data_IF_549191888905
#
_entry.id   IF_549191888905
#
_cell.length_a   1.000
_cell.length_b   1.000
_cell.length_c   1.000
_cell.angle_alpha   90.00
_cell.angle_beta   90.00
_cell.angle_gamma   90.00
#
_symmetry.space_group_name_H-M   'P 1'
#
loop_
_entity.id
_entity.type
_entity.pdbx_description
1 polymer ?
#
# COMPACT_ATOMS: atom_id res chain seq x y z
N UNK A 1 15.47 -7.48 -7.54
CA UNK A 1 14.53 -8.71 -6.83
C UNK A 1 14.03 -7.61 -6.04
N UNK A 2 12.86 -7.84 -5.20
CA UNK A 2 12.18 -7.91 -4.27
C UNK A 2 12.33 -7.19 -2.92
N UNK A 3 13.71 -7.88 -2.44
CA UNK A 3 13.94 -7.81 -1.85
C UNK A 3 15.39 -6.59 -1.57
N UNK A 4 16.35 -6.24 -2.73
CA UNK A 4 17.18 -5.06 -2.79
C UNK A 4 16.33 -3.57 -2.74
N UNK A 5 15.32 -3.34 -2.26
CA UNK A 5 14.91 -2.52 -1.38
C UNK A 5 15.54 -1.75 0.16
N UNK A 6 15.68 -3.19 0.68
CA UNK A 6 16.11 -3.25 1.96
C UNK A 6 17.21 -2.31 2.33
N UNK A 7 18.23 -2.32 1.53
CA UNK A 7 19.25 -1.31 2.17
C UNK A 7 18.90 0.26 2.12
N UNK A 8 17.97 0.57 2.05
CA UNK A 8 17.23 1.99 1.54
C UNK A 8 16.41 2.50 2.72
N UNK A 9 16.22 1.46 3.85
CA UNK A 9 15.22 1.80 4.78
C UNK A 9 15.20 3.02 5.29
N UNK A 10 16.97 3.74 5.30
CA UNK A 10 17.30 5.12 5.21
C UNK A 10 16.23 6.18 4.58
N UNK A 11 16.03 5.56 3.21
CA UNK A 11 15.82 6.67 1.90
C UNK A 11 14.72 6.72 2.09
N UNK A 12 14.10 5.75 2.36
CA UNK A 12 12.65 5.08 2.70
C UNK A 12 11.76 6.36 4.02
N UNK A 13 12.69 6.56 4.90
CA UNK A 13 12.50 7.31 6.23
C UNK A 13 12.80 8.69 5.79
N UNK A 14 13.91 8.78 5.12
CA UNK A 14 13.98 10.51 4.78
C UNK A 14 12.61 10.78 3.69
N UNK A 15 12.30 9.81 2.78
CA UNK A 15 11.08 10.16 2.04
C UNK A 15 9.80 10.63 2.43
N UNK A 16 9.61 9.89 4.06
CA UNK A 16 8.46 10.00 4.67
C UNK A 16 8.37 11.25 5.74
N UNK A 17 9.80 11.63 5.94
CA UNK A 17 9.77 12.61 6.57
C UNK A 17 9.31 14.11 5.59
N UNK A 18 10.35 13.84 4.26
CA UNK A 18 9.82 15.31 3.50
C UNK A 18 8.17 14.87 3.21
N UNK A 19 7.79 14.02 3.17
CA UNK A 19 5.74 13.99 2.43
C UNK A 19 4.91 14.42 3.70
N UNK A 20 5.57 14.52 5.23
CA UNK A 20 4.58 14.49 6.23
C UNK A 20 5.09 16.14 6.14
N UNK A 21 6.14 16.89 6.26
CA UNK A 21 6.54 18.10 5.59
C UNK A 21 5.57 19.13 4.74
N UNK A 22 5.59 18.49 4.06
CA UNK A 22 4.42 18.96 2.97
C UNK A 22 2.84 18.79 3.17
N UNK A 23 3.27 17.90 3.63
CA UNK A 23 1.11 18.00 4.43
C UNK A 23 0.92 18.94 5.07
N UNK A 24 1.65 19.43 5.98
CA UNK A 24 1.65 20.39 7.15
C UNK A 24 1.83 21.36 6.52
N UNK A 25 2.17 21.66 5.49
CA UNK A 25 2.09 22.77 4.43
C UNK A 25 1.03 23.41 3.68
N UNK A 26 0.16 22.50 3.45
CA UNK A 26 -0.82 22.47 2.82
C UNK A 26 -2.19 22.55 2.96
N UNK A 27 -2.51 24.05 3.52
CA UNK A 27 -3.59 24.69 3.47
C UNK A 27 -4.82 24.52 2.34
N UNK A 28 -6.10 24.55 2.89
CA UNK A 28 -7.03 24.34 1.76
C UNK A 28 -7.00 25.29 0.34
N UNK A 29 -6.15 24.76 -0.67
CA UNK A 29 -6.02 25.81 -1.94
C UNK A 29 -6.36 24.50 -2.79
N UNK A 30 -7.30 24.85 -3.97
CA UNK A 30 -7.74 23.61 -4.82
C UNK A 30 -5.88 23.54 -5.82
N UNK A 31 -5.19 24.32 -5.24
CA UNK A 31 -4.09 23.79 -6.66
C UNK A 31 -3.11 22.47 -5.34
N UNK A 32 -3.46 22.13 -4.49
CA UNK A 32 -3.23 20.72 -3.71
C UNK A 32 -3.50 19.54 -4.15
N UNK A 33 -4.93 19.52 -5.09
CA UNK A 33 -5.03 18.31 -5.91
C UNK A 33 -4.06 17.71 -7.21
N UNK A 34 -3.53 18.57 -7.56
CA UNK A 34 -2.54 18.12 -8.86
C UNK A 34 -1.12 17.97 -8.29
N UNK A 35 -0.28 18.13 -7.37
CA UNK A 35 0.19 17.94 -6.74
C UNK A 35 0.66 16.76 -5.71
N UNK A 36 -0.50 16.61 -5.39
CA UNK A 36 -0.82 15.07 -4.21
C UNK A 36 -0.75 14.57 -5.23
N UNK A 37 -1.67 14.01 -6.41
CA UNK A 37 -1.94 13.37 -7.62
C UNK A 37 -0.58 12.54 -8.20
N UNK A 38 0.08 13.86 -8.78
CA UNK A 38 1.53 13.58 -9.66
C UNK A 38 2.60 13.15 -8.50
N UNK A 39 3.30 13.63 -7.40
CA UNK A 39 4.17 13.83 -6.06
C UNK A 39 3.90 12.82 -5.43
N UNK A 40 3.00 12.55 -4.70
CA UNK A 40 2.68 12.61 -3.16
C UNK A 40 1.96 10.99 -3.37
N UNK A 41 0.94 10.94 -3.56
CA UNK A 41 0.39 9.52 -3.98
C UNK A 41 1.26 8.74 -4.79
N UNK A 42 2.11 8.67 -5.66
CA UNK A 42 2.74 7.64 -6.39
C UNK A 42 3.93 7.62 -5.70
N UNK A 43 4.37 8.42 -4.67
CA UNK A 43 5.59 7.92 -3.30
C UNK A 43 4.83 6.77 -2.89
N UNK A 44 3.79 7.69 -1.83
CA UNK A 44 3.25 6.78 -0.97
C UNK A 44 3.12 5.44 -1.16
N UNK A 45 2.09 5.13 -2.41
CA UNK A 45 2.36 3.84 -3.32
C UNK A 45 3.42 3.36 -3.11
N UNK A 46 4.43 3.91 -3.83
CA UNK A 46 5.96 3.10 -3.59
C UNK A 46 6.35 2.73 -2.24
N UNK A 47 6.63 3.14 -1.24
CA UNK A 47 6.96 2.97 -0.32
C UNK A 47 6.18 2.20 0.61
N UNK A 48 5.09 2.17 0.00
CA UNK A 48 4.08 1.53 1.01
C UNK A 48 4.04 -0.16 0.50
N UNK A 49 4.65 -0.71 -0.55
CA UNK A 49 4.73 -1.32 -1.38
C UNK A 49 6.05 -1.89 -1.50
N UNK A 50 6.97 -1.35 -1.70
CA UNK A 50 8.54 -1.74 -1.39
C UNK A 50 9.58 -1.51 -0.16
N UNK A 51 9.04 -0.72 0.28
CA UNK A 51 9.48 -0.93 1.79
C UNK A 51 8.90 -2.32 2.68
N UNK A 52 9.80 -2.93 3.33
CA UNK A 52 9.87 -4.00 4.19
C UNK A 52 9.65 -3.79 5.76
N UNK A 53 10.59 -2.54 5.94
CA UNK A 53 10.12 -1.87 7.89
C UNK A 53 8.73 -1.43 7.89
N UNK A 54 7.84 -2.55 8.66
CA UNK A 54 7.11 -1.96 8.91
C UNK A 54 6.46 -0.75 9.62
N UNK A 55 6.96 -0.27 10.12
CA UNK A 55 6.53 1.13 10.57
C UNK A 55 6.36 1.96 9.38
N UNK A 56 7.31 2.32 8.60
CA UNK A 56 7.50 3.14 7.70
C UNK A 56 6.40 2.76 6.53
N UNK A 57 6.49 1.27 6.46
CA UNK A 57 5.20 1.21 5.55
C UNK A 57 3.34 1.42 5.65
N UNK A 58 3.21 1.24 7.32
CA UNK A 58 2.20 1.78 8.36
C UNK A 58 1.80 2.74 7.80
N UNK A 59 3.07 4.10 7.96
CA UNK A 59 2.94 5.20 8.43
C UNK A 59 2.62 5.74 6.90
N UNK A 60 3.60 5.06 5.68
CA UNK A 60 3.09 5.35 4.23
C UNK A 60 1.73 5.27 4.17
N UNK A 61 0.71 3.90 4.00
CA UNK A 61 -0.46 4.10 4.17
C UNK A 61 -1.60 4.93 4.88
N UNK A 62 -0.97 5.49 6.22
CA UNK A 62 -2.39 6.13 7.29
C UNK A 62 -1.94 7.59 6.37
N UNK A 63 -0.57 7.46 6.16
CA UNK A 63 -0.59 9.40 5.58
C UNK A 63 -1.48 9.10 3.92
N UNK A 64 -1.31 8.10 2.94
CA UNK A 64 -2.12 8.08 2.42
C UNK A 64 -3.65 8.10 2.22
N UNK A 65 -3.98 7.31 3.26
CA UNK A 65 -5.56 7.15 4.16
C UNK A 65 -5.77 9.15 4.70
N UNK A 66 -4.88 9.71 5.46
CA UNK A 66 -5.35 11.21 5.48
C UNK A 66 -5.14 12.11 4.89
N UNK A 67 -4.46 11.59 3.39
CA UNK A 67 -4.73 12.66 2.54
C UNK A 67 -6.00 12.75 1.56
N UNK A 68 -6.24 11.40 1.72
CA UNK A 68 -7.15 11.00 0.22
C UNK A 68 -8.40 10.56 0.98
N UNK A 69 -8.56 11.06 2.21
CA UNK A 69 -9.91 10.81 3.25
C UNK A 69 -11.02 11.99 2.72
N UNK A 70 -10.93 13.02 2.01
CA UNK A 70 -11.38 14.02 1.54
C UNK A 70 -12.13 13.91 0.04
N UNK A 71 -10.77 13.10 -1.03
CA UNK A 71 -11.36 13.22 -2.02
C UNK A 71 -12.08 12.53 -2.65
N UNK A 72 -12.73 11.55 -1.62
CA UNK A 72 -14.13 11.16 -1.82
C UNK A 72 -13.83 9.79 -3.28
N UNK A 73 -13.64 8.72 -3.33
CA UNK A 73 -13.36 8.34 -4.93
C UNK A 73 -13.73 6.55 -4.13
N UNK A 74 -14.42 5.68 -4.67
CA UNK A 74 -14.09 3.91 -4.38
C UNK A 74 -13.26 3.60 -4.87
N UNK A 75 -12.51 4.47 -5.94
CA UNK A 75 -11.17 3.99 -6.61
C UNK A 75 -9.64 3.74 -5.41
N UNK A 76 -10.00 5.24 -4.84
CA UNK A 76 -8.77 5.70 -4.38
C UNK A 76 -8.75 4.83 -2.88
N UNK A 77 -10.25 4.46 -2.32
CA UNK A 77 -10.82 3.36 -1.17
C UNK A 77 -10.42 2.27 -1.66
N UNK A 78 -10.78 1.46 -3.07
CA UNK A 78 -10.04 0.40 -3.24
C UNK A 78 -8.37 0.09 -3.20
N UNK A 79 -7.58 1.02 -3.37
CA UNK A 79 -6.36 1.07 -3.82
C UNK A 79 -5.61 1.23 -2.47
N UNK A 80 -6.26 1.96 -1.50
CA UNK A 80 -5.78 1.49 0.07
C UNK A 80 -5.98 0.33 0.74
N UNK A 81 -7.06 -0.26 0.81
CA UNK A 81 -7.84 -1.57 1.01
C UNK A 81 -7.15 -2.76 0.64
N UNK A 82 -6.68 -2.73 -0.49
CA UNK A 82 -5.50 -3.48 -1.37
C UNK A 82 -4.78 -3.55 -0.72
N UNK A 83 -3.75 -2.41 -0.43
CA UNK A 83 -2.58 -2.03 0.20
C UNK A 83 -2.30 -2.63 1.31
N UNK A 84 -3.33 -2.12 2.36
CA UNK A 84 -3.30 -2.75 3.38
C UNK A 84 -3.59 -4.15 3.28
N UNK A 85 -3.86 -4.55 2.74
CA UNK A 85 -4.14 -6.06 2.38
C UNK A 85 -3.27 -7.15 2.07
N UNK A 86 -2.53 -6.61 1.25
CA UNK A 86 -0.80 -7.24 0.69
C UNK A 86 -0.19 -6.81 1.85
N UNK A 87 -0.39 -5.50 2.73
CA UNK A 87 0.60 -5.45 4.04
C UNK A 87 0.19 -6.80 4.91
N UNK A 88 -0.98 -6.62 4.91
CA UNK A 88 -1.43 -8.00 6.20
C UNK A 88 -0.91 -9.37 5.86
N UNK A 89 -1.08 -9.17 4.56
CA UNK A 89 -0.69 -11.22 4.25
C UNK A 89 0.85 -11.30 4.09
N UNK A 90 1.31 -10.23 3.51
CA UNK A 90 3.50 -10.57 4.05
C UNK A 90 3.72 -10.28 5.33
N UNK A 91 2.84 -9.63 5.96
CA UNK A 91 4.11 -9.38 7.24
C UNK A 91 3.08 -10.85 8.39
N UNK A 92 1.74 -11.27 8.12
CA UNK A 92 1.87 -12.71 8.29
C UNK A 92 2.72 -14.02 7.89
N UNK A 93 3.44 -13.72 7.27
CA UNK A 93 4.61 -14.17 7.09
C UNK A 93 6.03 -13.91 7.52
N UNK A 94 6.24 -13.24 8.06
CA UNK A 94 7.49 -12.37 9.06
C UNK A 94 8.07 -13.84 10.02
N UNK A 95 9.17 -14.18 9.48
CA UNK A 95 10.05 -14.78 10.40
C UNK A 95 10.39 -14.78 12.05
N UNK A 96 10.97 -15.45 12.53
CA UNK A 96 11.74 -15.24 13.86
C UNK A 96 12.65 -13.84 13.94
N UNK A 97 13.51 -13.70 13.23
CA UNK A 97 14.34 -12.76 12.73
C UNK A 97 13.75 -11.41 12.52
N UNK A 98 12.68 -10.86 12.38
CA UNK A 98 11.39 -10.26 11.93
C UNK A 98 12.10 -9.84 10.16
N UNK A 99 11.86 -10.86 9.61
CA UNK A 99 12.70 -10.35 8.09
C UNK A 99 10.73 -10.93 7.41
N UNK A 100 10.59 -10.32 6.36
CA UNK A 100 9.42 -10.94 5.30
C UNK A 100 10.24 -12.05 4.49
N UNK A 101 10.06 -13.52 4.06
CA UNK A 101 11.29 -13.77 3.16
C UNK A 101 10.45 -13.32 1.52
N UNK A 102 11.59 -13.99 0.72
CA UNK A 102 11.69 -13.27 -0.27
C UNK A 102 10.33 -13.94 -1.30
N UNK A 103 10.21 -15.65 -1.09
CA UNK A 103 9.00 -16.01 -1.42
C UNK A 103 7.61 -15.76 -1.00
N UNK A 104 7.52 -14.92 -0.06
CA UNK A 104 6.11 -14.16 0.86
C UNK A 104 5.87 -12.98 0.26
N UNK A 105 6.71 -12.74 -0.76
CA UNK A 105 6.33 -11.27 -1.08
C UNK A 105 5.14 -11.45 -2.60
N UNK A 106 4.70 -10.02 -2.30
CA UNK A 106 3.34 -10.33 -3.23
C UNK A 106 3.08 -9.38 -4.19
N UNK A 107 2.82 -9.34 -5.21
CA UNK A 107 2.14 -8.08 -6.43
C UNK A 107 0.63 -8.28 -6.71
N UNK A 108 0.06 -7.09 -6.01
CA UNK A 108 -1.32 -6.76 -5.96
C UNK A 108 -1.61 -6.62 -7.88
N UNK A 109 -2.62 -7.24 -8.12
CA UNK A 109 -2.50 -7.46 -9.88
C UNK A 109 -3.60 -6.54 -10.01
N UNK A 110 -4.97 -6.95 -9.41
CA UNK A 110 -6.17 -6.87 -9.48
C UNK A 110 -7.31 -6.04 -8.51
N UNK A 111 -8.15 -5.34 -8.60
CA UNK A 111 -9.33 -5.54 -7.74
C UNK A 111 -10.82 -5.28 -8.35
N UNK A 112 -11.88 -5.76 -7.56
CA UNK A 112 -12.97 -5.53 -7.93
C UNK A 112 -13.87 -5.37 -6.90
N UNK A 113 -15.07 -4.32 -6.83
CA UNK A 113 -15.83 -4.05 -5.68
C UNK A 113 -16.99 -5.35 -6.31
N UNK A 114 -18.04 -5.42 -4.99
CA UNK A 114 -19.15 -6.58 -5.54
C UNK A 114 -19.69 -4.99 -5.80
N UNK A 115 -20.96 -5.97 -6.27
CA UNK A 115 -22.30 -4.85 -6.92
C UNK A 115 -22.79 -3.69 -5.74
N UNK A 116 -22.64 -3.99 -4.61
CA UNK A 116 -23.12 -3.24 -3.70
C UNK A 116 -22.38 -3.09 -2.50
N UNK A 117 -20.79 -2.17 -3.14
CA UNK A 117 -19.63 -1.76 -2.83
C UNK A 117 -19.58 -1.91 -0.90
N UNK A 118 -19.82 -2.98 -1.04
CA UNK A 118 -19.95 -4.18 1.03
C UNK A 118 -18.46 -4.87 0.59
N UNK A 119 -17.82 -5.24 -0.22
CA UNK A 119 -16.11 -5.96 0.19
C UNK A 119 -15.71 -5.44 -1.29
N UNK A 120 -13.98 -5.85 -1.27
CA UNK A 120 -13.68 -5.60 -2.20
C UNK A 120 -12.46 -7.26 -2.37
N UNK A 121 -12.77 -7.13 -3.27
CA UNK A 121 -12.19 -8.85 -3.83
C UNK A 121 -10.76 -8.00 -4.74
N UNK A 122 -9.64 -8.97 -3.71
CA UNK A 122 -8.13 -8.27 -4.33
C UNK A 122 -7.58 -9.74 -4.94
N UNK A 123 -6.47 -9.20 -5.78
CA UNK A 123 -5.90 -10.29 -6.67
C UNK A 123 -4.58 -10.03 -6.16
N UNK A 124 -3.76 -11.22 -5.19
CA UNK A 124 -2.13 -10.90 -5.34
C UNK A 124 -1.57 -12.11 -6.23
N UNK A 125 -0.57 -12.11 -6.80
CA UNK A 125 0.44 -12.83 -7.31
C UNK A 125 2.21 -13.15 -6.36
N UNK A 126 2.56 -14.07 -6.14
CA UNK A 126 3.71 -14.24 -5.81
C UNK A 126 5.13 -13.71 -6.30
N UNK A 127 5.47 -12.75 -6.09
CA UNK A 127 6.66 -11.57 -6.78
C UNK A 127 7.65 -12.72 -6.81
N UNK A 128 8.12 -13.79 -6.50
CA UNK A 128 9.13 -14.68 -6.57
C UNK A 128 9.13 -15.15 -7.80
N UNK A 129 8.05 -15.74 -8.47
CA UNK A 129 7.76 -16.17 -9.71
C UNK A 129 7.54 -14.94 -11.17
N UNK A 130 8.78 -14.87 -11.82
CA UNK A 130 8.39 -14.34 -12.84
C UNK A 130 7.45 -15.00 -14.27
N UNK A 131 7.50 -16.55 -13.69
CA UNK A 131 6.64 -17.42 -14.56
C UNK A 131 5.29 -18.19 -14.47
N UNK A 132 4.79 -17.59 -15.55
CA UNK A 132 3.09 -17.57 -16.17
C UNK A 132 2.22 -18.61 -15.35
N UNK A 133 2.70 -19.42 -14.15
CA UNK A 133 1.98 -19.93 -13.09
C UNK A 133 1.95 -19.70 -11.84
N UNK A 134 1.28 -18.59 -11.89
CA UNK A 134 1.43 -17.82 -10.93
C UNK A 134 0.02 -18.37 -9.77
N UNK A 135 0.10 -19.02 -8.47
CA UNK A 135 -0.63 -19.25 -7.36
C UNK A 135 -1.55 -17.84 -7.28
N UNK A 136 -2.84 -17.29 -7.73
CA UNK A 136 -3.45 -15.94 -7.43
C UNK A 136 -3.92 -16.17 -6.21
N UNK A 137 -3.50 -15.85 -5.34
CA UNK A 137 -4.22 -15.56 -3.97
C UNK A 137 -5.20 -14.21 -4.42
N UNK A 138 -6.64 -14.99 -3.98
CA UNK A 138 -7.61 -13.98 -3.98
C UNK A 138 -8.41 -13.86 -2.36
N UNK A 139 -8.63 -12.84 -2.56
CA UNK A 139 -9.19 -12.27 -1.19
C UNK A 139 -10.04 -11.28 -0.98
N UNK A 140 -10.68 -11.19 0.09
CA UNK A 140 -12.19 -10.56 0.33
C UNK A 140 -11.57 -9.63 1.74
N UNK A 141 -12.48 -8.23 1.09
CA UNK A 141 -11.79 -7.64 2.46
C UNK A 141 -12.92 -6.10 2.56
N UNK A 142 -13.90 -7.25 3.52
CA UNK A 142 -15.01 -6.21 4.27
C UNK A 142 -14.46 -4.86 4.54
N UNK A 143 -15.45 -3.83 4.34
CA UNK A 143 -15.44 -2.53 4.70
C UNK A 143 -16.00 -2.41 6.34
N UNK A 144 -16.92 -2.98 6.91
CA UNK A 144 -16.99 -3.27 7.98
C UNK A 144 -16.51 -4.70 8.88
N UNK A 145 -15.97 -4.27 9.80
CA UNK A 145 -15.84 -5.45 10.68
C UNK A 145 -16.80 -6.78 11.12
N UNK A 146 -17.53 -7.86 10.67
CA UNK A 146 -18.65 -8.60 10.63
C UNK A 146 -18.06 -9.21 11.84
N UNK A 147 -19.43 -8.40 12.86
CA UNK A 147 -19.03 -9.10 14.51
C UNK A 147 -19.94 -10.20 14.48
#
# INVERSE_FOLDING_TARGET
METEYDKYDNIFADIMEMLHAIEGISGPSTRVETVLDIYVLPVLNFVSQKCRNKVIRLDSLNLFEKITSTMGGWEIKASLLARRRLMAIEEASRDEQGIIPAGSRYIWTDTSWDKDQTYLTVYFHEAGYRTLCNKAVEDKVYLEEQE
#
